data_IF_301142620498
#
_entry.id   IF_301142620498
#
_cell.length_a   1.000
_cell.length_b   1.000
_cell.length_c   1.000
_cell.angle_alpha   90.00
_cell.angle_beta   90.00
_cell.angle_gamma   90.00
#
_symmetry.space_group_name_H-M   'P 1'
#
loop_
_entity.id
_entity.type
_entity.pdbx_description
1 polymer ?
#
# COMPACT_ATOMS: atom_id res chain seq x y z
N UNK A 1 8.34 -1.41 -9.37
CA UNK A 1 7.60 -0.63 -8.84
C UNK A 1 5.91 -0.91 -8.23
N UNK A 2 5.75 -0.35 -9.57
CA UNK A 2 4.04 -0.19 -9.50
C UNK A 2 3.14 -1.50 -9.29
N UNK A 3 4.09 -2.49 -10.11
CA UNK A 3 2.87 -3.74 -10.11
C UNK A 3 2.89 -4.81 -9.02
N UNK A 4 4.16 -4.07 -8.14
CA UNK A 4 4.75 -5.42 -7.05
C UNK A 4 4.91 -4.87 -5.28
N UNK A 5 3.21 -3.93 -5.12
CA UNK A 5 3.05 -3.41 -4.29
C UNK A 5 3.30 -3.89 -2.45
N UNK A 6 2.86 -5.31 -2.83
CA UNK A 6 3.51 -6.42 -2.02
C UNK A 6 5.37 -6.43 -1.67
N UNK A 7 6.03 -6.20 -2.67
CA UNK A 7 7.81 -6.32 -2.13
C UNK A 7 7.72 -4.87 -1.53
N UNK A 8 7.07 -3.99 -2.19
CA UNK A 8 7.43 -2.44 -1.45
C UNK A 8 6.70 -2.34 0.34
N UNK A 9 5.65 -3.21 0.25
CA UNK A 9 5.20 -3.32 1.67
C UNK A 9 5.94 -4.18 2.48
N UNK A 10 6.15 -5.04 2.50
CA UNK A 10 7.23 -6.20 2.85
C UNK A 10 8.44 -5.41 3.43
N UNK A 11 9.08 -4.45 2.23
CA UNK A 11 10.28 -3.75 2.78
C UNK A 11 10.00 -2.59 3.78
N UNK A 12 8.71 -1.90 4.13
CA UNK A 12 8.53 -0.99 4.96
C UNK A 12 8.14 -1.90 6.25
N UNK A 13 7.33 -2.41 6.02
CA UNK A 13 7.65 -3.67 7.43
C UNK A 13 8.68 -4.49 7.86
N UNK A 14 9.45 -4.49 7.41
CA UNK A 14 11.19 -4.69 7.69
C UNK A 14 12.09 -3.76 7.90
N UNK A 15 11.78 -2.47 7.69
CA UNK A 15 12.63 -1.27 8.33
C UNK A 15 11.66 -0.67 9.37
N UNK A 16 10.84 -1.42 9.24
CA UNK A 16 9.78 -0.33 10.72
C UNK A 16 9.72 0.68 10.54
N UNK A 17 9.43 0.99 9.51
CA UNK A 17 9.00 2.56 8.92
C UNK A 17 8.29 2.95 7.30
N UNK A 18 7.70 3.96 7.87
CA UNK A 18 6.30 4.27 6.53
C UNK A 18 6.68 4.60 5.42
N UNK A 19 7.81 5.48 5.68
CA UNK A 19 8.40 6.24 4.57
C UNK A 19 10.69 6.43 5.17
N UNK A 20 11.06 5.07 4.70
CA UNK A 20 12.55 5.46 5.34
C UNK A 20 13.65 6.02 4.83
N UNK A 21 13.36 6.44 3.62
CA UNK A 21 13.74 7.26 3.08
C UNK A 21 14.16 8.81 3.30
N UNK A 22 15.25 8.98 3.40
CA UNK A 22 15.29 10.72 3.61
C UNK A 22 15.12 11.33 2.59
N UNK A 23 14.48 12.57 2.88
CA UNK A 23 14.06 13.61 2.01
C UNK A 23 13.21 13.16 0.39
N UNK A 24 12.95 11.85 0.99
CA UNK A 24 11.85 11.43 -0.29
C UNK A 24 10.57 11.52 0.51
N UNK A 25 10.24 12.11 1.26
CA UNK A 25 8.76 12.35 1.94
C UNK A 25 8.39 13.76 2.28
N UNK A 26 7.27 14.27 2.16
CA UNK A 26 6.93 15.48 2.47
C UNK A 26 6.53 16.18 3.44
N UNK A 27 7.13 14.47 5.06
CA UNK A 27 7.03 14.77 6.13
C UNK A 27 8.13 16.00 6.97
N UNK A 28 7.57 16.99 7.60
CA UNK A 28 8.10 17.83 8.41
C UNK A 28 8.82 17.20 9.66
N UNK A 29 9.66 16.81 9.39
CA UNK A 29 10.06 15.95 11.30
C UNK A 29 9.89 16.97 12.44
N UNK A 30 8.73 16.37 13.13
CA UNK A 30 9.19 17.06 14.97
C UNK A 30 10.41 16.02 14.95
N UNK A 31 10.63 17.29 15.81
CA UNK A 31 12.40 16.88 16.58
C UNK A 31 12.22 15.98 17.48
N UNK A 32 11.48 15.48 18.18
CA UNK A 32 11.24 14.63 19.31
C UNK A 32 11.05 13.53 19.06
N UNK A 33 9.92 13.38 18.25
CA UNK A 33 9.11 12.41 17.49
C UNK A 33 9.08 11.90 16.12
N UNK A 34 9.27 10.48 15.60
CA UNK A 34 8.97 9.88 13.96
C UNK A 34 7.45 9.54 14.37
N UNK A 35 6.51 10.22 13.73
CA UNK A 35 5.30 9.23 13.33
C UNK A 35 5.09 8.08 12.46
N UNK A 36 6.37 7.92 11.52
CA UNK A 36 6.20 7.14 10.67
C UNK A 36 6.94 5.85 10.90
N UNK A 37 7.28 5.76 12.30
CA UNK A 37 7.37 4.21 12.90
C UNK A 37 6.73 3.36 13.06
N UNK A 38 6.64 2.71 12.43
CA UNK A 38 5.73 1.35 13.10
C UNK A 38 6.30 0.37 14.40
N UNK A 39 6.40 1.30 15.32
CA UNK A 39 6.60 0.85 17.11
C UNK A 39 5.79 -0.64 17.55
N UNK A 40 4.84 -0.96 16.88
CA UNK A 40 3.48 -2.26 16.70
C UNK A 40 3.73 -2.62 15.63
N UNK A 41 3.89 -4.19 15.46
CA UNK A 41 3.79 -4.95 14.68
C UNK A 41 2.13 -5.11 14.25
N UNK A 42 1.91 -4.82 13.36
CA UNK A 42 0.27 -4.35 12.92
C UNK A 42 -0.10 -5.84 12.33
N UNK A 43 -1.41 -6.22 12.91
CA UNK A 43 -1.92 -7.34 12.04
C UNK A 43 -2.46 -7.22 10.68
N UNK A 44 -2.70 -6.51 10.38
CA UNK A 44 -2.76 -5.45 9.01
C UNK A 44 -2.41 -4.32 8.94
N UNK A 45 -1.64 -3.82 7.68
CA UNK A 45 -1.06 -3.09 6.42
C UNK A 45 -1.76 -3.26 5.91
N UNK A 46 -2.45 -1.54 5.54
CA UNK A 46 -3.03 -1.29 4.46
C UNK A 46 -1.89 0.08 3.64
N UNK A 47 -2.12 -0.43 2.47
CA UNK A 47 -1.23 1.31 1.79
C UNK A 47 -2.59 1.41 0.34
N UNK A 48 -1.96 2.69 0.00
CA UNK A 48 -2.89 2.66 -1.28
C UNK A 48 -1.45 3.68 -2.22
N UNK A 49 -1.79 4.62 -2.81
CA UNK A 49 -1.01 5.48 -3.75
C UNK A 49 -0.53 5.17 -4.81
N UNK A 50 -0.13 3.70 -5.08
CA UNK A 50 0.31 2.77 -5.96
C UNK A 50 -0.92 2.68 -7.21
N UNK A 51 -1.81 2.93 -6.91
CA UNK A 51 -3.33 2.53 -7.78
C UNK A 51 -3.30 1.21 -8.35
N UNK A 52 -2.67 0.25 -7.82
CA UNK A 52 -2.86 -0.98 -8.35
C UNK A 52 -3.42 -2.48 -7.04
N UNK A 53 -4.14 -3.01 -6.83
CA UNK A 53 -4.43 -4.05 -6.37
C UNK A 53 -3.29 -4.96 -5.96
N UNK A 54 -3.08 -5.32 -4.49
CA UNK A 54 -1.93 -6.53 -3.83
C UNK A 54 -2.80 -6.91 -2.80
N UNK A 55 -2.82 -8.34 -2.35
CA UNK A 55 -2.94 -8.74 -0.96
C UNK A 55 -1.86 -10.09 -1.37
N UNK A 56 -1.34 -9.80 -0.23
CA UNK A 56 -0.38 -10.58 0.48
C UNK A 56 -0.13 -11.12 1.83
N UNK A 57 0.91 -11.48 2.44
CA UNK A 57 1.48 -11.54 3.80
C UNK A 57 2.76 -11.44 4.11
N UNK A 58 3.25 -10.72 5.08
CA UNK A 58 4.48 -10.84 5.40
C UNK A 58 4.74 -11.61 6.84
N UNK A 59 4.93 -12.32 7.09
CA UNK A 59 5.16 -12.81 8.90
C UNK A 59 3.87 -12.64 9.41
N UNK A 60 2.89 -13.36 9.38
CA UNK A 60 1.33 -12.97 9.27
C UNK A 60 1.22 -11.63 9.57
N UNK A 61 1.64 -10.90 9.42
CA UNK A 61 0.73 -9.20 8.96
C UNK A 61 0.16 -9.49 7.37
N UNK A 62 -0.90 -9.22 7.39
CA UNK A 62 -1.84 -9.23 6.05
C UNK A 62 -1.50 -8.08 5.93
N UNK A 63 -1.14 -7.88 4.50
CA UNK A 63 -0.63 -7.31 3.20
C UNK A 63 -2.03 -6.72 2.03
N UNK A 64 -2.15 -5.49 2.57
CA UNK A 64 -3.45 -4.75 1.49
C UNK A 64 -3.00 -3.34 1.08
N UNK A 65 -2.86 -3.75 -0.22
CA UNK A 65 -2.69 -1.98 -1.39
C UNK A 65 -3.85 -1.96 -1.88
N UNK A 66 -4.71 -1.13 -1.96
CA UNK A 66 -6.03 -0.47 -2.67
C UNK A 66 -5.75 -0.05 -3.64
N UNK A 67 -6.63 -0.57 -4.30
CA UNK A 67 -6.56 -0.07 -5.70
C UNK A 67 -6.99 1.75 -5.95
N UNK A 68 -7.42 2.18 -6.84
CA UNK A 68 -7.99 3.07 -7.07
C UNK A 68 -9.61 3.81 -7.60
N UNK A 69 -9.77 5.01 -7.79
CA UNK A 69 -10.93 5.35 -8.64
C UNK A 69 -10.60 6.27 -9.42
N UNK A 70 -9.35 6.03 -10.35
CA UNK A 70 -8.88 6.92 -11.12
C UNK A 70 -8.37 6.53 -12.22
N UNK A 71 -9.27 7.14 -13.31
CA UNK A 71 -9.03 6.10 -14.72
C UNK A 71 -7.66 7.30 -15.42
N UNK A 72 -6.71 5.93 -15.96
CA UNK A 72 -5.31 6.36 -16.20
C UNK A 72 -4.90 7.81 -16.86
N UNK A 73 -4.51 8.67 -15.70
CA UNK A 73 -4.63 10.20 -16.83
C UNK A 73 -3.13 10.34 -17.33
N UNK A 74 -2.87 10.99 -18.19
CA UNK A 74 -1.99 11.37 -19.19
C UNK A 74 -0.52 11.38 -18.26
N UNK A 75 -0.74 12.01 -17.64
CA UNK A 75 1.16 11.78 -16.21
C UNK A 75 0.85 9.98 -16.46
N UNK A 76 0.36 9.33 -15.64
CA UNK A 76 0.49 7.94 -15.62
C UNK A 76 0.94 7.30 -16.62
N UNK A 77 0.31 7.74 -17.98
CA UNK A 77 0.51 7.21 -19.61
C UNK A 77 1.74 7.49 -19.96
N UNK A 78 2.17 8.65 -19.71
CA UNK A 78 3.94 8.91 -19.66
C UNK A 78 5.09 8.63 -18.90
N UNK A 79 3.93 8.20 -18.08
CA UNK A 79 5.64 7.19 -16.76
C UNK A 79 4.92 5.68 -17.31
N UNK A 80 4.43 5.25 -17.66
CA UNK A 80 4.22 3.66 -18.18
C UNK A 80 3.70 3.10 -16.93
N UNK A 81 2.69 4.39 -16.13
CA UNK A 81 1.92 3.48 -15.24
C UNK A 81 0.66 2.86 -15.60
N UNK A 82 0.34 1.75 -15.11
CA UNK A 82 -0.77 0.72 -15.41
C UNK A 82 -2.12 1.08 -14.34
N UNK A 83 -2.99 1.82 -13.78
CA UNK A 83 -3.72 1.86 -12.65
C UNK A 83 -4.77 0.69 -12.80
N UNK A 84 -5.35 0.14 -11.48
CA UNK A 84 -6.39 -0.62 -11.95
C UNK A 84 -7.21 -0.35 -11.35
N UNK A 85 -8.55 0.71 -11.95
CA UNK A 85 -8.96 1.53 -11.40
C UNK A 85 -10.53 0.45 -10.89
N UNK A 86 -11.25 0.71 -9.90
CA UNK A 86 -13.29 -0.01 -9.60
C UNK A 86 -12.70 -1.46 -8.96
N UNK A 87 -11.34 -1.58 -8.24
CA UNK A 87 -10.75 -2.44 -7.59
C UNK A 87 -11.35 -2.51 -5.72
N UNK A 88 -11.90 -3.34 -5.26
CA UNK A 88 -12.13 -3.07 -3.74
C UNK A 88 -11.63 -4.47 -2.88
N UNK A 89 -10.43 -4.04 -2.23
CA UNK A 89 -10.16 -5.88 -1.26
C UNK A 89 -11.14 -5.00 0.02
N UNK A 90 -11.89 -6.80 0.33
CA UNK A 90 -13.07 -6.99 1.34
C UNK A 90 -12.36 -8.12 2.21
N UNK A 91 -12.10 -7.69 3.23
CA UNK A 91 -11.41 -8.76 4.77
C UNK A 91 -11.87 -9.26 5.51
N UNK A 92 -12.51 -10.29 6.01
CA UNK A 92 -13.26 -11.11 6.97
C UNK A 92 -11.92 -10.85 7.89
N UNK A 93 -12.46 -10.06 9.10
CA UNK A 93 -11.64 -10.19 10.05
C UNK A 93 -11.29 -11.25 10.86
N UNK A 94 -12.67 -12.50 10.95
CA UNK A 94 -12.34 -13.57 11.58
C UNK A 94 -11.58 -14.80 10.84
N UNK A 95 -11.66 -14.58 9.72
CA UNK A 95 -10.57 -15.67 8.85
C UNK A 95 -9.42 -14.97 8.25
N UNK A 96 -9.16 -14.05 8.65
CA UNK A 96 -8.23 -13.59 7.56
C UNK A 96 -8.27 -12.82 6.10
N UNK A 97 -9.17 -13.92 5.52
CA UNK A 97 -9.14 -14.17 4.28
C UNK A 97 -9.45 -13.06 3.39
N UNK A 98 -9.20 -12.20 2.12
CA UNK A 98 -9.45 -11.44 1.47
C UNK A 98 -10.03 -11.91 -0.18
N UNK A 99 -11.14 -11.22 -0.57
CA UNK A 99 -11.89 -11.08 -1.06
C UNK A 99 -11.60 -9.98 -2.05
N UNK A 100 -11.40 -9.65 -3.76
CA UNK A 100 -11.48 -8.36 -4.72
C UNK A 100 -13.23 -8.53 -5.66
N UNK A 101 -13.63 -7.46 -4.82
CA UNK A 101 -14.69 -7.08 -5.78
C UNK A 101 -14.56 -6.09 -7.00
N UNK A 102 -14.80 -6.35 -7.92
CA UNK A 102 -14.57 -5.55 -9.36
C UNK A 102 -15.59 -5.05 -9.65
N UNK A 103 -15.50 -3.50 -9.95
CA UNK A 103 -16.76 -2.49 -10.44
C UNK A 103 -16.49 -2.24 -11.88
N UNK A 104 -15.05 -2.24 -12.41
CA UNK A 104 -14.80 -2.38 -14.06
C UNK A 104 -15.63 -3.42 -14.56
N UNK A 105 -17.25 -2.86 -14.78
CA UNK A 105 -18.34 -3.30 -16.27
C UNK A 105 -17.87 -2.58 -17.27
#
# INVERSE_FOLDING_TARGET
GYDRADLIMSLLLRKRHLSPTHSSTLYIPDLKNDFLVIDKVPDIFVSGHIHKTSVSSYKKVSMICGSCWQRKTSFQEKVGHNPEPCRVPIMNLKTMQVKILRFDA
#
